data_IF_651136029691
#
_entry.id   IF_651136029691
#
_cell.length_a   1.000
_cell.length_b   1.000
_cell.length_c   1.000
_cell.angle_alpha   90.00
_cell.angle_beta   90.00
_cell.angle_gamma   90.00
#
_symmetry.space_group_name_H-M   'P 1'
#
loop_
_entity.id
_entity.type
_entity.pdbx_description
1 polymer ?
#
# COMPACT_ATOMS: atom_id res chain seq x y z
N UNK A 1 1.50 -16.77 10.43
CA UNK A 1 1.67 -15.90 9.15
C UNK A 1 0.86 -15.90 8.72
N UNK A 2 -0.43 -14.71 9.05
CA UNK A 2 -1.70 -14.48 8.44
C UNK A 2 -1.99 -13.77 7.01
N UNK A 3 -2.76 -15.21 5.88
CA UNK A 3 -2.95 -14.27 4.94
C UNK A 3 -3.93 -13.55 5.16
N UNK A 4 -4.30 -12.22 4.42
CA UNK A 4 -5.92 -11.44 4.73
C UNK A 4 -6.75 -11.70 4.16
N UNK A 5 -8.00 -12.27 4.36
CA UNK A 5 -9.03 -12.78 4.59
C UNK A 5 -10.81 -11.45 3.81
N UNK A 6 -10.65 -11.54 2.75
CA UNK A 6 -11.68 -10.70 2.29
C UNK A 6 -12.65 -10.27 3.25
N UNK A 7 -13.64 -11.72 3.40
CA UNK A 7 -14.69 -11.33 4.72
C UNK A 7 -14.10 -10.59 5.84
N UNK A 8 -12.78 -10.68 6.62
CA UNK A 8 -12.40 -10.48 7.50
C UNK A 8 -12.21 -8.82 7.24
N UNK A 9 -12.07 -8.43 6.17
CA UNK A 9 -11.48 -7.12 6.32
C UNK A 9 -12.36 -6.10 5.31
N UNK A 10 -13.31 -6.44 4.64
CA UNK A 10 -14.17 -6.18 3.36
C UNK A 10 -14.92 -4.84 3.99
N UNK A 11 -15.28 -4.75 5.40
CA UNK A 11 -15.23 -3.65 5.57
C UNK A 11 -15.15 -1.86 5.33
N UNK A 12 -13.70 -2.42 5.28
CA UNK A 12 -12.86 -1.71 5.31
C UNK A 12 -13.07 -0.83 3.68
N UNK A 13 -12.95 -1.78 2.76
CA UNK A 13 -13.22 -1.59 1.60
C UNK A 13 -14.66 -1.23 0.83
N UNK A 14 -15.26 -0.86 1.30
CA UNK A 14 -16.67 -0.10 0.93
C UNK A 14 -16.25 1.31 -0.06
N UNK A 15 -16.51 0.68 -1.41
CA UNK A 15 -16.25 2.17 -2.39
C UNK A 15 -16.83 2.86 -2.05
N UNK A 16 -17.79 3.13 -1.54
CA UNK A 16 -18.84 4.91 -0.87
C UNK A 16 -17.78 5.00 0.29
N UNK A 17 -17.21 4.93 0.82
CA UNK A 17 -16.61 5.09 1.74
C UNK A 17 -15.10 5.52 1.91
N UNK A 18 -14.91 6.89 0.90
CA UNK A 18 -13.28 7.63 0.96
C UNK A 18 -12.85 6.39 0.22
N UNK A 19 -13.15 6.67 -1.19
CA UNK A 19 -12.05 5.26 -1.91
C UNK A 19 -10.63 5.10 -2.36
N UNK A 20 -10.18 6.36 -1.88
CA UNK A 20 -8.50 6.50 -2.15
C UNK A 20 -7.75 6.20 -1.25
N UNK A 21 -7.41 5.00 -0.50
CA UNK A 21 -6.68 4.24 0.75
C UNK A 21 -5.54 4.64 0.83
N UNK A 22 -5.27 5.57 2.05
CA UNK A 22 -3.78 5.94 1.93
C UNK A 22 -2.54 5.25 2.42
N UNK A 23 -1.52 5.04 1.82
CA UNK A 23 -0.70 3.96 2.43
C UNK A 23 0.84 4.92 2.67
N UNK A 24 1.57 4.10 3.55
CA UNK A 24 2.89 4.48 3.95
C UNK A 24 3.87 3.35 4.13
N UNK A 25 5.28 3.74 3.79
CA UNK A 25 6.75 3.09 4.70
C UNK A 25 7.40 4.42 5.51
N UNK A 26 7.09 4.32 6.42
CA UNK A 26 7.55 5.01 7.36
C UNK A 26 9.15 4.91 7.79
N UNK A 27 9.41 5.84 8.29
CA UNK A 27 11.19 5.67 8.45
C UNK A 27 11.96 5.22 7.60
N UNK A 28 11.90 5.94 6.70
CA UNK A 28 12.73 5.81 5.64
C UNK A 28 13.72 6.73 5.41
N UNK A 29 15.03 6.50 4.42
CA UNK A 29 15.02 8.14 4.13
C UNK A 29 15.14 9.52 3.53
N UNK A 30 15.39 10.42 3.34
CA UNK A 30 15.12 11.71 2.42
C UNK A 30 15.26 10.95 1.17
N UNK A 31 14.43 11.24 -0.15
CA UNK A 31 14.28 11.27 -1.32
C UNK A 31 14.07 9.38 -1.70
N UNK A 32 14.39 8.44 -0.21
CA UNK A 32 13.53 7.17 -0.79
C UNK A 32 12.49 6.49 -1.74
N UNK A 33 11.79 7.56 -1.69
CA UNK A 33 10.59 7.56 -2.53
C UNK A 33 10.97 6.95 -4.12
N UNK A 34 12.06 7.15 -4.06
CA UNK A 34 12.45 7.35 -5.85
C UNK A 34 12.64 5.61 -5.91
N UNK A 35 13.17 5.07 -4.84
CA UNK A 35 13.84 3.38 -5.00
C UNK A 35 12.08 2.62 -5.01
N UNK A 36 10.95 2.95 -5.25
CA UNK A 36 9.90 2.86 -5.46
C UNK A 36 9.53 2.26 -7.04
N UNK A 37 10.61 3.37 -7.70
CA UNK A 37 10.76 3.47 -9.87
C UNK A 37 11.83 2.08 -9.29
N UNK A 38 12.73 1.85 -8.99
CA UNK A 38 13.64 0.76 -9.29
C UNK A 38 13.01 -0.80 -8.92
N UNK A 39 12.07 -0.78 -7.63
CA UNK A 39 11.51 -1.29 -7.28
C UNK A 39 10.35 -2.00 -8.49
N UNK A 40 9.72 -1.04 -9.28
CA UNK A 40 8.88 -1.71 -10.04
C UNK A 40 9.18 -2.12 -11.18
N UNK A 41 10.73 -1.83 -11.64
CA UNK A 41 11.48 -2.24 -12.95
C UNK A 41 12.18 -3.68 -12.21
N UNK A 42 12.45 -4.20 -11.25
CA UNK A 42 12.60 -5.11 -10.62
C UNK A 42 11.59 -6.52 -10.78
N UNK A 43 10.59 -6.17 -10.45
CA UNK A 43 9.19 -7.07 -10.60
C UNK A 43 8.56 -6.57 -11.81
N UNK A 44 9.21 -6.02 -12.85
CA UNK A 44 8.43 -6.18 -13.96
C UNK A 44 7.15 -5.57 -14.31
N UNK A 45 6.47 -4.46 -13.15
CA UNK A 45 5.28 -3.89 -13.06
C UNK A 45 5.67 -2.73 -13.84
N UNK A 46 4.60 -2.51 -15.10
CA UNK A 46 4.10 -1.19 -15.80
C UNK A 46 4.30 -0.02 -14.81
N UNK A 47 4.39 1.10 -14.96
CA UNK A 47 5.19 2.16 -14.14
C UNK A 47 5.07 3.93 -15.15
N UNK A 48 4.57 4.80 -14.87
CA UNK A 48 4.74 5.87 -15.38
C UNK A 48 4.91 6.92 -14.45
N UNK A 49 5.99 8.70 -14.86
CA UNK A 49 5.83 9.49 -13.83
C UNK A 49 5.08 10.49 -14.55
N UNK A 50 4.26 10.79 -14.10
CA UNK A 50 3.20 12.42 -14.88
C UNK A 50 2.94 13.39 -13.47
N UNK A 51 3.77 14.64 -13.64
CA UNK A 51 3.26 15.63 -13.07
C UNK A 51 3.87 15.54 -11.72
N UNK A 52 4.68 14.45 -11.37
CA UNK A 52 5.54 14.39 -9.80
C UNK A 52 5.13 13.30 -8.80
N UNK A 53 4.32 12.34 -9.63
CA UNK A 53 3.42 11.23 -9.23
C UNK A 53 3.87 10.29 -10.13
N UNK A 54 4.47 9.23 -9.49
CA UNK A 54 4.69 7.97 -10.34
C UNK A 54 3.70 6.55 -9.71
N UNK A 55 2.91 6.91 -11.10
CA UNK A 55 1.95 5.88 -11.13
C UNK A 55 2.73 4.02 -11.47
N UNK A 56 2.31 3.42 -10.59
CA UNK A 56 2.88 1.78 -10.78
C UNK A 56 1.38 0.71 -10.90
N UNK A 57 1.38 0.23 -11.59
CA UNK A 57 0.30 -1.05 -11.88
C UNK A 57 0.89 -2.03 -11.68
N UNK A 58 1.26 -2.64 -10.28
CA UNK A 58 1.77 -4.58 -9.61
C UNK A 58 1.16 -5.61 -10.54
N UNK A 59 -0.23 -5.11 -10.97
CA UNK A 59 -1.30 -6.18 -11.91
C UNK A 59 -2.19 -5.30 -12.95
N UNK A 60 -3.00 -6.31 -13.13
CA UNK A 60 -4.27 -5.44 -14.54
C UNK A 60 -4.89 -4.57 -13.77
N UNK A 61 -5.12 -3.58 -13.72
CA UNK A 61 -6.42 -3.04 -12.74
C UNK A 61 -6.38 -2.79 -11.69
N UNK A 62 -5.33 -2.56 -11.37
CA UNK A 62 -4.50 -2.25 -9.87
C UNK A 62 -3.53 -0.83 -10.00
N UNK A 63 -3.73 -0.07 -9.59
CA UNK A 63 -3.25 1.36 -9.83
C UNK A 63 -2.43 1.53 -8.21
N UNK A 64 -1.54 2.20 -7.85
CA UNK A 64 -0.42 2.90 -6.73
C UNK A 64 0.06 3.85 -7.50
N UNK A 65 -0.55 5.25 -6.92
CA UNK A 65 -0.17 6.49 -7.12
C UNK A 65 1.14 6.71 -5.71
N UNK A 66 2.19 6.94 -6.22
CA UNK A 66 3.28 7.24 -5.28
C UNK A 66 3.62 8.84 -5.63
N UNK A 67 3.77 9.78 -4.24
CA UNK A 67 4.14 11.07 -4.41
C UNK A 67 5.17 11.47 -3.94
N UNK A 68 5.83 12.38 -4.40
CA UNK A 68 7.08 12.89 -4.14
C UNK A 68 6.72 13.33 -2.47
N UNK A 69 7.23 12.70 -1.77
CA UNK A 69 7.13 12.93 -0.39
C UNK A 69 8.44 13.57 0.42
N UNK A 70 7.94 14.95 0.62
CA UNK A 70 9.04 15.46 1.83
C UNK A 70 9.36 14.91 3.27
N UNK A 71 10.50 14.09 3.12
CA UNK A 71 10.77 13.51 4.79
C UNK A 71 11.00 12.23 4.62
N UNK A 72 10.95 11.55 5.80
CA UNK A 72 10.97 9.85 6.13
C UNK A 72 10.02 9.06 5.76
N UNK A 73 9.45 9.09 4.82
CA UNK A 73 8.21 8.43 4.42
C UNK A 73 8.00 8.32 2.66
N UNK A 74 7.86 6.95 2.50
CA UNK A 74 7.53 6.73 0.99
C UNK A 74 5.96 6.98 1.48
N UNK A 75 5.07 8.11 0.71
CA UNK A 75 3.44 7.78 0.72
C UNK A 75 3.05 7.49 -0.45
N UNK A 76 1.78 6.82 -0.28
CA UNK A 76 0.95 6.43 -1.85
C UNK A 76 -0.67 6.26 -1.44
N UNK A 77 -1.82 6.45 -2.80
CA UNK A 77 -2.90 6.10 -2.21
C UNK A 77 -3.15 4.56 -3.28
N UNK A 78 -4.07 3.80 -3.03
CA UNK A 78 -4.70 2.97 -3.72
C UNK A 78 -6.19 2.84 -3.65
N UNK A 79 -6.99 2.73 -5.05
CA UNK A 79 -8.66 2.71 -4.88
C UNK A 79 -9.03 1.53 -4.92
N UNK A 80 -9.78 1.40 -3.37
CA UNK A 80 -10.29 0.32 -2.86
C UNK A 80 -11.33 -0.02 -4.05
N UNK A 81 -11.45 0.58 -4.75
CA UNK A 81 -12.93 -0.11 -5.92
C UNK A 81 -12.29 -1.17 -6.67
N UNK A 82 -10.80 -1.34 -7.25
CA UNK A 82 -10.32 -2.04 -7.92
C UNK A 82 -9.54 -3.50 -6.81
N UNK A 83 -10.28 -2.67 -5.77
CA UNK A 83 -9.16 -4.23 -4.77
C UNK A 83 -10.58 -4.86 -4.18
N UNK A 84 -11.30 -4.70 -5.20
CA UNK A 84 -12.79 -5.56 -4.58
C UNK A 84 -12.53 -7.63 -4.72
N UNK A 85 -12.71 -8.27 -3.46
CA UNK A 85 -12.91 -9.38 -3.52
C UNK A 85 -11.93 -10.28 -3.16
N UNK A 86 -11.34 -10.91 -3.20
CA UNK A 86 -10.46 -11.87 -2.19
C UNK A 86 -9.37 -11.87 -3.21
N UNK A 87 -9.27 -12.49 -4.34
CA UNK A 87 -8.13 -12.16 -5.55
C UNK A 87 -7.94 -10.95 -5.43
N UNK A 88 -8.19 -10.14 -6.04
CA UNK A 88 -8.08 -8.46 -5.78
C UNK A 88 -7.12 -8.10 -4.41
N UNK A 89 -7.73 -8.12 -2.70
CA UNK A 89 -6.85 -8.30 -2.00
C UNK A 89 -5.63 -9.05 -1.65
N UNK A 90 -5.59 -10.51 -2.55
CA UNK A 90 -4.66 -11.22 -2.46
C UNK A 90 -3.27 -10.17 -3.24
N UNK A 91 -3.77 -9.52 -4.61
CA UNK A 91 -2.82 -8.59 -5.40
C UNK A 91 -2.40 -7.79 -4.31
N UNK A 92 -3.24 -6.95 -3.66
CA UNK A 92 -2.52 -5.88 -2.61
C UNK A 92 -1.71 -6.67 -1.69
N UNK A 93 -1.76 -7.56 -0.92
CA UNK A 93 -1.61 -8.76 0.04
C UNK A 93 0.57 -8.73 -0.61
N UNK A 94 0.26 -9.18 -1.96
CA UNK A 94 1.57 -9.21 -2.73
C UNK A 94 2.15 -8.10 -2.74
N UNK A 95 1.64 -6.80 -3.25
CA UNK A 95 2.53 -5.72 -3.56
C UNK A 95 3.00 -5.02 -2.13
N UNK A 96 2.20 -5.68 -0.95
CA UNK A 96 2.66 -4.65 0.14
C UNK A 96 3.57 -5.20 0.90
N UNK A 97 3.90 -6.42 0.63
CA UNK A 97 4.64 -7.65 0.90
C UNK A 97 5.99 -7.20 -0.24
N UNK A 98 6.11 -7.12 -1.05
CA UNK A 98 7.34 -6.94 -1.79
C UNK A 98 7.97 -5.14 -1.58
N UNK A 99 6.72 -4.09 -1.65
CA UNK A 99 7.23 -2.87 -0.60
C UNK A 99 8.05 -2.99 0.72
N UNK A 100 7.32 -3.74 1.40
CA UNK A 100 7.76 -3.97 2.64
C UNK A 100 8.96 -4.47 2.88
N UNK A 101 9.51 -5.42 2.23
CA UNK A 101 10.62 -6.32 2.11
C UNK A 101 12.03 -5.70 1.03
N UNK A 102 11.36 -4.82 0.60
CA UNK A 102 12.55 -3.95 -0.60
C UNK A 102 13.35 -2.22 0.08
N UNK A 103 12.27 -2.21 1.63
CA UNK A 103 12.56 -1.31 2.60
C UNK A 103 12.86 -1.84 3.80
N UNK A 104 12.61 -2.90 4.09
CA UNK A 104 13.05 -3.52 5.33
C UNK A 104 12.25 -2.78 6.49
N UNK A 105 11.18 -2.74 6.43
CA UNK A 105 10.20 -1.73 7.06
C UNK A 105 8.59 -1.96 6.87
N UNK A 106 7.63 -1.81 7.86
CA UNK A 106 6.28 -1.83 8.00
C UNK A 106 5.85 -0.99 6.72
N UNK A 107 4.58 -1.67 5.98
CA UNK A 107 3.94 -0.77 4.93
C UNK A 107 2.55 -0.94 5.98
N UNK A 108 1.87 0.34 6.37
CA UNK A 108 0.42 0.82 6.56
C UNK A 108 -0.33 1.11 5.28
N UNK A 109 -1.65 1.02 5.83
CA UNK A 109 -2.63 1.40 5.08
C UNK A 109 -3.37 1.75 6.22
N UNK A 110 -4.05 3.36 5.43
CA UNK A 110 -5.17 3.92 6.44
C UNK A 110 -6.46 4.18 5.62
N UNK A 111 -7.42 4.66 6.02
CA UNK A 111 -8.80 5.76 5.60
C UNK A 111 -8.47 6.83 4.53
N UNK A 112 -8.77 6.93 3.61
CA UNK A 112 -8.56 8.47 3.11
C UNK A 112 -8.52 9.42 3.78
N UNK A 113 -7.58 10.21 4.02
CA UNK A 113 -7.18 11.46 4.39
C UNK A 113 -6.54 11.58 5.88
N UNK A 114 -6.48 9.91 6.34
CA UNK A 114 -5.97 9.48 7.77
C UNK A 114 -4.28 9.36 7.75
N UNK A 115 -3.74 9.94 8.46
CA UNK A 115 -2.02 9.84 8.75
C UNK A 115 -1.86 8.50 8.66
N UNK A 116 -1.26 7.32 7.74
CA UNK A 116 -0.92 6.03 7.55
C UNK A 116 -0.01 5.75 8.35
N UNK A 117 1.43 6.75 8.89
CA UNK A 117 1.91 6.68 10.01
C UNK A 117 1.35 6.72 11.43
N UNK A 118 0.40 7.12 11.72
CA UNK A 118 -0.24 7.28 12.86
C UNK A 118 -1.56 6.49 13.39
N UNK A 119 -2.07 6.79 12.51
CA UNK A 119 -3.33 5.78 12.42
C UNK A 119 -3.70 4.58 11.55
N UNK A 120 -3.08 3.42 11.29
CA UNK A 120 -3.17 2.68 10.24
C UNK A 120 -4.65 1.77 10.71
N UNK A 121 -5.10 1.30 10.09
CA UNK A 121 -5.95 -0.07 10.38
C UNK A 121 -5.65 -1.47 9.70
N UNK A 122 -4.58 -1.56 9.23
CA UNK A 122 -3.70 -2.16 8.76
C UNK A 122 -2.03 -1.99 8.54
N UNK A 123 -1.45 -2.89 8.60
CA UNK A 123 0.36 -3.03 8.50
C UNK A 123 0.52 -4.57 7.95
N UNK A 124 1.47 -4.45 7.00
CA UNK A 124 2.46 -5.35 6.99
C UNK A 124 3.77 -5.57 7.79
N UNK A 125 4.35 -6.26 8.57
CA UNK A 125 5.13 -6.48 9.21
C UNK A 125 6.45 -7.61 8.58
N UNK A 126 7.56 -6.64 7.72
CA UNK A 126 8.24 -8.05 7.25
C UNK A 126 9.10 -8.50 8.08
N UNK A 127 9.49 -8.20 9.51
CA UNK A 127 10.06 -9.29 10.20
C UNK A 127 9.08 -10.25 10.59
N UNK A 128 8.08 -10.40 10.97
CA UNK A 128 7.11 -11.68 11.42
C UNK A 128 6.28 -11.82 9.80
N UNK A 129 6.56 -11.22 8.90
CA UNK A 129 6.00 -11.63 7.47
C UNK A 129 5.03 -11.89 7.25
N UNK A 130 4.06 -10.63 7.79
CA UNK A 130 2.83 -11.22 8.47
C UNK A 130 1.95 -9.72 8.14
N UNK A 131 0.38 -9.85 8.30
CA UNK A 131 -0.14 -8.73 8.44
C UNK A 131 -0.90 -8.69 9.69
N UNK A 132 -1.07 -7.27 10.25
CA UNK A 132 -1.44 -7.34 11.39
C UNK A 132 -2.60 -6.13 11.37
N UNK A 133 -3.79 -6.18 12.23
CA UNK A 133 -5.10 -5.55 11.85
C UNK A 133 -4.69 -4.75 13.45
N UNK A 134 -4.63 -3.28 12.87
CA UNK A 134 -4.31 -2.60 14.07
C UNK A 134 -5.63 -1.84 14.52
N UNK A 135 -6.91 -2.05 13.71
CA UNK A 135 -7.85 -1.42 14.22
C UNK A 135 -9.25 -3.23 14.13
N UNK A 136 -10.09 -2.65 14.95
CA UNK A 136 -11.15 -4.00 13.92
C UNK A 136 -11.98 -3.74 13.33
N UNK A 137 -12.15 -4.20 12.12
CA UNK A 137 -13.46 -4.36 10.98
C UNK A 137 -14.99 -3.61 12.09
N UNK A 138 -15.44 -2.81 11.33
CA UNK A 138 -16.47 -2.10 11.81
C UNK A 138 -18.24 -2.94 11.54
#
# INVERSE_FOLDING_TARGET
MGELRWRDVREWFDPEDGPLHDGCVAGVGPGAWWAVADLAVARGWRSELDGGTLHVWPGEGFLVNFFEAVGDEVLFDVDVRELQGQERLDLLGVFLRELGRAFGLPVALTFEGCDPSKEPYLHYDPVADGFVLDREPG
#
